data_IF_837885444254
#
_entry.id   IF_837885444254
#
_cell.length_a   1.000
_cell.length_b   1.000
_cell.length_c   1.000
_cell.angle_alpha   90.00
_cell.angle_beta   90.00
_cell.angle_gamma   90.00
#
_symmetry.space_group_name_H-M   'P 1'
#
loop_
_entity.id
_entity.type
_entity.pdbx_description
1 polymer ?
#
# COMPACT_ATOMS: atom_id res chain seq x y z
N UNK A 1 -1.46 21.86 -11.73
CA UNK A 1 -0.79 21.07 -10.78
C UNK A 1 -1.79 20.35 -10.04
N UNK A 2 -1.50 18.73 -10.53
CA UNK A 2 -2.09 17.57 -10.49
C UNK A 2 -1.54 16.74 -9.31
N UNK A 3 -1.77 16.28 -8.22
CA UNK A 3 -1.41 15.13 -7.34
C UNK A 3 -1.76 13.64 -7.98
N UNK A 4 -0.94 12.98 -8.98
CA UNK A 4 -1.33 11.83 -9.21
C UNK A 4 -0.32 10.48 -9.15
N UNK A 5 0.30 10.60 -8.17
CA UNK A 5 1.36 9.37 -7.59
C UNK A 5 1.41 10.01 -5.85
N UNK A 6 1.27 8.65 -5.11
CA UNK A 6 1.71 8.99 -3.50
C UNK A 6 2.52 7.61 -3.52
N UNK A 7 3.33 7.53 -2.40
CA UNK A 7 4.55 6.30 -2.00
C UNK A 7 4.07 5.69 -0.66
N UNK A 8 4.44 4.49 -1.06
CA UNK A 8 4.45 3.89 0.51
C UNK A 8 5.70 2.97 0.55
N UNK A 9 6.38 3.02 1.78
CA UNK A 9 7.53 2.32 1.63
C UNK A 9 7.06 0.69 2.40
N UNK A 10 8.28 -0.13 1.41
CA UNK A 10 7.92 -2.03 1.69
C UNK A 10 8.96 -2.49 1.75
N UNK A 11 8.94 -3.37 2.60
CA UNK A 11 9.81 -4.26 3.48
C UNK A 11 10.34 -5.04 2.34
N UNK A 12 9.15 -6.08 1.40
CA UNK A 12 9.65 -6.82 0.30
C UNK A 12 8.82 -6.33 -0.81
N UNK A 13 9.08 -5.49 -1.90
CA UNK A 13 8.12 -5.94 -3.37
C UNK A 13 7.14 -6.95 -3.29
N UNK A 14 7.83 -8.04 -3.58
CA UNK A 14 7.00 -8.90 -4.33
C UNK A 14 5.52 -9.45 -3.23
N UNK A 15 5.98 -9.08 -2.54
CA UNK A 15 4.95 -9.64 -0.79
C UNK A 15 3.85 -8.49 -0.91
N UNK A 16 4.74 -7.16 -0.96
CA UNK A 16 3.54 -5.93 -1.07
C UNK A 16 2.74 -6.05 -2.38
N UNK A 17 3.50 -6.67 -3.34
CA UNK A 17 2.78 -6.43 -4.57
C UNK A 17 1.36 -7.65 -4.72
N UNK A 18 1.64 -8.76 -4.20
CA UNK A 18 0.33 -9.54 -3.85
C UNK A 18 -0.33 -9.40 -2.83
N UNK A 19 0.10 -8.62 -1.71
CA UNK A 19 -0.70 -8.09 -0.33
C UNK A 19 -2.10 -6.87 -1.51
N UNK A 20 -0.97 -6.25 -2.12
CA UNK A 20 -2.33 -4.78 -2.30
C UNK A 20 -2.84 -5.26 -3.71
N UNK A 21 -2.74 -6.43 -4.43
CA UNK A 21 -3.26 -6.85 -5.89
C UNK A 21 -4.34 -7.78 -5.66
N UNK A 22 -4.26 -8.73 -5.16
CA UNK A 22 -4.49 -10.23 -4.31
C UNK A 22 -5.51 -10.31 -2.81
N UNK A 23 -5.08 -9.21 -2.17
CA UNK A 23 -5.52 -9.42 -0.85
C UNK A 23 -6.65 -8.05 -0.78
N UNK A 24 -6.16 -6.60 -0.88
CA UNK A 24 -6.50 -5.56 -1.44
C UNK A 24 -7.65 -5.32 -2.45
N UNK A 25 -7.35 -5.88 -3.09
CA UNK A 25 -8.02 -6.12 -4.60
C UNK A 25 -7.69 -4.56 -5.66
N UNK A 26 -6.50 -3.84 -5.10
CA UNK A 26 -6.09 -2.86 -6.28
C UNK A 26 -4.79 -3.45 -7.61
N UNK A 27 -5.37 -3.08 -8.77
CA UNK A 27 -4.53 -3.27 -9.67
C UNK A 27 -3.25 -2.77 -9.96
N UNK A 28 -2.49 -3.59 -10.71
CA UNK A 28 -0.71 -3.43 -11.33
C UNK A 28 -0.95 -2.32 -12.09
N UNK A 29 -0.32 -0.84 -12.26
CA UNK A 29 -0.11 -0.32 -13.48
C UNK A 29 0.62 -0.52 -13.92
N UNK A 30 2.08 -0.34 -13.11
CA UNK A 30 3.60 -0.66 -13.68
C UNK A 30 4.31 -1.35 -12.87
N UNK A 31 5.11 -1.98 -13.52
CA UNK A 31 5.91 -3.16 -13.06
C UNK A 31 7.21 -3.04 -13.63
N UNK A 32 8.65 -2.41 -13.49
CA UNK A 32 9.84 -2.54 -14.48
C UNK A 32 10.67 -2.34 -13.57
N UNK A 33 12.07 -2.86 -14.09
CA UNK A 33 13.32 -2.92 -13.08
C UNK A 33 13.41 -1.30 -13.59
N UNK A 34 14.24 -0.83 -12.10
CA UNK A 34 15.30 0.66 -12.27
C UNK A 34 16.31 0.56 -11.19
N UNK A 35 17.22 1.01 -11.90
CA UNK A 35 18.65 0.52 -11.18
C UNK A 35 18.43 -0.95 -10.26
N UNK A 36 18.85 -1.36 -9.21
CA UNK A 36 18.70 -2.30 -8.47
C UNK A 36 17.87 -2.82 -7.81
N UNK A 37 16.47 -1.56 -7.98
CA UNK A 37 14.95 -2.38 -7.50
C UNK A 37 13.95 -2.41 -8.51
N UNK A 38 12.42 -2.30 -8.26
CA UNK A 38 11.42 -1.88 -9.13
C UNK A 38 11.02 -1.07 -9.00
N UNK A 39 10.25 -0.38 -9.95
CA UNK A 39 8.95 0.96 -9.98
C UNK A 39 7.75 0.10 -10.39
N UNK A 40 6.95 -0.44 -9.00
CA UNK A 40 5.83 -1.04 -8.89
C UNK A 40 4.75 0.20 -8.59
N UNK A 41 3.98 0.14 -9.27
CA UNK A 41 2.52 0.66 -8.75
C UNK A 41 1.67 0.39 -8.91
N UNK A 42 0.40 0.28 -8.05
CA UNK A 42 -0.69 -0.25 -8.04
C UNK A 42 -2.18 1.54 -7.87
N UNK A 43 -3.21 1.11 -8.58
CA UNK A 43 -4.35 1.76 -8.67
C UNK A 43 -5.65 0.95 -8.03
N UNK A 44 -6.68 1.93 -7.96
CA UNK A 44 -7.94 1.66 -7.32
C UNK A 44 -9.07 0.68 -9.18
N UNK A 45 -9.16 -0.09 -9.19
CA UNK A 45 -10.24 -0.60 -10.27
C UNK A 45 -11.18 0.67 -10.38
N UNK A 46 -11.64 0.90 -9.48
CA UNK A 46 -12.88 2.38 -9.43
C UNK A 46 -12.09 3.60 -10.34
N UNK A 47 -10.74 3.69 -10.50
CA UNK A 47 -10.02 4.96 -11.19
C UNK A 47 -8.99 4.40 -11.61
N UNK A 48 -9.01 3.57 -12.55
CA UNK A 48 -7.62 2.94 -13.08
C UNK A 48 -6.48 3.83 -13.38
N UNK A 49 -7.31 5.26 -14.01
CA UNK A 49 -6.14 6.14 -14.58
C UNK A 49 -6.22 7.57 -13.13
N UNK A 50 -6.32 7.00 -12.23
CA UNK A 50 -6.27 7.76 -11.08
C UNK A 50 -5.45 8.21 -10.31
N UNK A 51 -4.92 8.11 -9.22
CA UNK A 51 -3.99 8.09 -8.00
C UNK A 51 -3.32 6.90 -8.55
N UNK A 52 -1.51 6.96 -8.53
CA UNK A 52 -0.89 5.72 -8.53
C UNK A 52 -0.64 5.92 -6.91
N UNK A 53 -0.50 4.29 -6.62
CA UNK A 53 0.47 4.64 -5.25
C UNK A 53 1.74 3.51 -5.77
N UNK A 54 2.36 3.77 -5.36
CA UNK A 54 3.63 3.37 -5.55
C UNK A 54 4.33 2.68 -4.39
N UNK A 55 5.02 1.25 -4.44
CA UNK A 55 5.16 0.38 -3.60
C UNK A 55 6.67 0.48 -3.48
N UNK A 56 7.41 1.20 -2.83
CA UNK A 56 8.73 1.58 -2.98
C UNK A 56 9.69 0.89 -2.47
N UNK A 57 10.81 0.25 -2.55
CA UNK A 57 11.15 -0.12 -1.31
C UNK A 57 12.40 0.27 0.02
N UNK A 58 11.80 -0.15 1.15
CA UNK A 58 12.58 0.46 2.30
C UNK A 58 14.12 0.28 2.56
N UNK A 59 15.00 -0.03 1.50
CA UNK A 59 16.27 0.39 2.06
C UNK A 59 17.10 1.62 2.62
N UNK A 60 16.62 2.42 2.14
CA UNK A 60 16.85 3.74 2.70
C UNK A 60 16.94 3.70 4.16
N UNK A 61 18.45 4.44 4.89
CA UNK A 61 17.98 4.29 6.62
C UNK A 61 16.65 4.97 7.33
N UNK A 62 16.91 6.14 6.54
CA UNK A 62 15.53 7.13 7.25
C UNK A 62 14.05 6.83 6.88
N UNK A 63 13.78 5.84 5.45
CA UNK A 63 12.73 5.61 5.54
C UNK A 63 12.34 4.23 6.36
N UNK A 64 13.42 3.57 6.67
CA UNK A 64 13.24 2.52 7.46
C UNK A 64 12.79 2.83 8.78
N UNK A 65 13.62 3.97 9.35
CA UNK A 65 13.28 5.39 10.52
C UNK A 65 12.15 5.56 10.69
N UNK A 66 11.75 6.25 9.82
CA UNK A 66 9.92 6.61 9.98
C UNK A 66 9.02 5.21 9.39
N UNK A 67 9.21 4.58 8.55
CA UNK A 67 8.23 3.54 8.64
C UNK A 67 7.70 2.70 9.87
N UNK A 68 9.28 2.54 10.95
CA UNK A 68 9.47 1.75 12.07
C UNK A 68 8.26 2.63 13.37
N UNK A 69 9.03 3.84 13.08
CA UNK A 69 8.75 5.14 14.20
C UNK A 69 6.76 5.61 14.16
N UNK A 70 6.41 5.40 12.72
CA UNK A 70 5.05 5.51 12.75
C UNK A 70 4.34 4.20 13.01
N UNK A 71 4.71 2.94 12.85
CA UNK A 71 4.12 1.59 13.00
C UNK A 71 4.11 1.28 14.54
N UNK A 72 5.07 1.38 15.37
CA UNK A 72 5.18 1.65 16.84
C UNK A 72 4.47 2.55 17.86
N UNK A 73 4.08 3.34 16.91
CA UNK A 73 2.95 4.55 17.72
C UNK A 73 1.24 4.19 16.74
N UNK A 74 1.67 3.27 15.79
CA UNK A 74 0.44 3.02 14.90
C UNK A 74 -0.30 4.30 14.32
N UNK A 75 0.40 4.99 14.10
CA UNK A 75 -0.34 6.32 13.09
C UNK A 75 0.07 5.64 11.72
N UNK A 76 -1.16 5.47 10.94
CA UNK A 76 -1.67 5.17 9.52
C UNK A 76 -0.43 5.79 8.77
N UNK A 77 0.12 4.89 7.86
CA UNK A 77 1.05 5.52 6.78
C UNK A 77 0.34 6.10 5.47
N UNK A 78 -1.31 5.10 5.35
CA UNK A 78 -2.49 5.42 3.94
C UNK A 78 -3.53 5.46 4.21
N UNK A 79 -4.30 6.28 4.39
CA UNK A 79 -5.67 6.36 4.19
C UNK A 79 -6.25 5.86 2.92
N UNK A 80 -7.20 5.24 2.57
CA UNK A 80 -8.01 4.60 1.67
C UNK A 80 -9.16 5.06 2.12
N UNK A 81 -10.33 5.06 1.17
CA UNK A 81 -11.44 5.73 1.34
C UNK A 81 -12.42 4.28 0.93
N UNK A 82 -13.61 3.98 1.39
CA UNK A 82 -14.48 2.70 0.48
C UNK A 82 -16.09 3.60 0.77
N UNK A 83 -17.09 2.98 0.34
CA UNK A 83 -18.30 3.04 0.22
C UNK A 83 -18.67 2.76 1.70
N UNK A 84 -18.50 1.09 2.13
CA UNK A 84 -18.93 0.51 3.31
C UNK A 84 -17.88 0.07 4.12
N UNK A 85 -17.57 0.64 5.31
CA UNK A 85 -16.46 0.41 6.06
C UNK A 85 -16.34 -0.82 6.28
N UNK A 86 -18.19 -1.49 6.70
CA UNK A 86 -18.09 -2.92 7.35
C UNK A 86 -18.23 -4.09 6.76
N UNK A 87 -18.48 -3.87 5.64
CA UNK A 87 -18.27 -5.04 4.42
C UNK A 87 -17.10 -5.13 4.06
N UNK A 88 -16.44 -3.89 3.97
CA UNK A 88 -14.75 -3.82 3.97
C UNK A 88 -13.77 -4.43 5.00
N UNK A 89 -14.16 -4.41 5.70
CA UNK A 89 -13.48 -5.21 7.25
C UNK A 89 -13.57 -6.18 7.58
N UNK A 90 -15.06 -6.87 6.84
CA UNK A 90 -15.48 -8.53 7.13
C UNK A 90 -14.45 -9.11 5.82
N UNK A 91 -14.64 -8.05 4.71
CA UNK A 91 -14.20 -9.02 3.51
C UNK A 91 -13.00 -8.94 3.72
N UNK A 92 -12.07 -8.11 4.25
CA UNK A 92 -10.34 -8.06 4.33
C UNK A 92 -10.44 -9.15 5.74
N UNK A 93 -11.04 -8.93 6.39
CA UNK A 93 -10.71 -10.15 7.38
C UNK A 93 -10.96 -11.68 7.68
N UNK A 94 -12.08 -11.85 6.37
CA UNK A 94 -11.88 -13.13 6.10
C UNK A 94 -10.59 -13.63 4.73
N UNK A 95 -10.05 -12.75 4.32
CA UNK A 95 -8.96 -12.73 3.68
C UNK A 95 -7.64 -13.08 4.81
N UNK A 96 -8.11 -13.01 5.83
CA UNK A 96 -6.36 -12.92 6.72
C UNK A 96 -5.91 -11.83 6.98
N UNK A 97 -6.08 -10.45 6.51
CA UNK A 97 -6.11 -9.18 7.35
C UNK A 97 -5.59 -8.80 8.63
N UNK A 98 -4.78 -8.06 9.40
CA UNK A 98 -4.74 -8.04 10.48
C UNK A 98 -5.35 -6.35 10.94
N UNK A 99 -6.21 -6.32 11.76
CA UNK A 99 -6.60 -5.20 11.67
C UNK A 99 -5.47 -4.46 13.55
N UNK A 100 -5.18 -3.92 13.56
CA UNK A 100 -4.71 -3.28 14.70
C UNK A 100 -5.82 -2.86 15.86
N UNK A 101 -6.12 -4.12 17.14
CA UNK A 101 -7.39 -3.62 17.93
C UNK A 101 -6.74 -2.88 18.60
N UNK A 102 -7.27 -0.81 18.30
CA UNK A 102 -7.48 -0.27 19.30
C UNK A 102 -8.48 0.44 19.78
N UNK A 103 -8.27 0.16 20.97
CA UNK A 103 -9.68 0.38 21.96
C UNK A 103 -9.38 1.71 22.36
#
# INVERSE_FOLDING_TARGET
MRIKLTSLFVDDQDKALKFYTEVLGFLKKNDFPVGEARWITVVSPEEPDGVELALEPNDNPAARAYQKAIYDQGIPAAVFFVEDLQAEYDRLKKLGVVFCDRR
#
